data_IF_134152241634
#
_entry.id   IF_134152241634
#
_cell.length_a   1.000
_cell.length_b   1.000
_cell.length_c   1.000
_cell.angle_alpha   90.00
_cell.angle_beta   90.00
_cell.angle_gamma   90.00
#
_symmetry.space_group_name_H-M   'P 1'
#
loop_
_entity.id
_entity.type
_entity.pdbx_description
1 polymer ?
#
# COMPACT_ATOMS: atom_id res chain seq x y z
N UNK A 1 -2.41 -11.66 2.84
CA UNK A 1 -1.89 -9.95 2.34
C UNK A 1 -0.74 -9.79 3.00
N UNK A 2 0.25 -9.43 2.01
CA UNK A 2 1.43 -8.44 2.73
C UNK A 2 1.33 -7.72 2.92
N UNK A 3 1.13 -7.55 4.45
CA UNK A 3 1.40 -6.33 4.67
C UNK A 3 2.69 -5.70 5.07
N UNK A 4 3.10 -4.51 4.65
CA UNK A 4 4.08 -3.73 4.60
C UNK A 4 4.42 -3.30 5.82
N UNK A 5 5.17 -3.96 7.13
CA UNK A 5 5.06 -3.22 8.38
C UNK A 5 6.20 -3.73 8.83
N UNK A 6 7.70 -4.28 7.87
CA UNK A 6 9.42 -4.39 8.30
C UNK A 6 9.67 -2.86 8.81
N UNK A 7 9.93 -3.04 10.08
CA UNK A 7 10.83 -1.63 10.73
C UNK A 7 12.35 -1.79 9.91
N UNK A 8 12.85 -2.88 9.49
CA UNK A 8 14.39 -2.67 8.89
C UNK A 8 13.76 -1.79 7.45
N UNK A 9 12.79 -2.60 6.90
CA UNK A 9 12.29 -2.06 4.92
C UNK A 9 12.10 -0.52 5.48
N UNK A 10 11.42 -0.14 6.62
CA UNK A 10 10.61 1.25 5.91
C UNK A 10 12.06 2.25 6.83
N UNK A 11 12.99 1.71 7.81
CA UNK A 11 14.17 2.71 7.80
C UNK A 11 15.10 2.88 6.09
N UNK A 12 15.26 1.73 5.94
CA UNK A 12 16.01 1.67 4.01
C UNK A 12 15.09 2.49 3.41
N UNK A 13 13.80 3.19 3.19
CA UNK A 13 13.19 4.05 2.20
C UNK A 13 12.73 4.97 3.08
N UNK A 14 12.81 5.31 4.40
CA UNK A 14 13.24 6.71 4.56
C UNK A 14 14.51 7.18 4.67
N UNK A 15 14.90 5.92 4.56
CA UNK A 15 16.75 7.18 4.27
C UNK A 15 17.63 7.21 2.37
N UNK A 16 15.88 6.52 1.99
CA UNK A 16 16.47 6.74 0.22
C UNK A 16 15.47 8.39 0.20
N UNK A 17 14.45 8.40 1.11
CA UNK A 17 13.43 9.89 0.67
C UNK A 17 13.07 10.26 2.19
N UNK A 18 13.91 12.05 2.46
CA UNK A 18 13.41 12.17 3.44
C UNK A 18 11.85 13.01 3.88
N UNK A 19 11.20 12.50 2.62
CA UNK A 19 9.96 12.97 2.42
C UNK A 19 8.62 12.23 3.50
N UNK A 20 9.48 10.79 3.43
CA UNK A 20 9.27 9.33 3.99
C UNK A 20 9.27 9.29 5.77
N UNK A 21 10.02 10.17 5.75
CA UNK A 21 10.59 10.30 7.49
C UNK A 21 9.44 10.19 8.64
N UNK A 22 7.93 10.64 8.50
CA UNK A 22 6.81 10.92 9.60
C UNK A 22 6.19 9.36 9.38
N UNK A 23 6.64 8.31 8.22
CA UNK A 23 6.40 7.60 8.35
C UNK A 23 7.00 6.31 9.48
N UNK A 24 5.73 5.50 10.34
CA UNK A 24 6.08 4.42 11.47
C UNK A 24 5.55 3.32 11.03
N UNK A 25 6.09 2.12 11.65
CA UNK A 25 5.28 0.76 11.83
C UNK A 25 3.75 0.36 12.18
N UNK A 26 3.93 1.49 13.28
CA UNK A 26 2.24 1.78 13.90
C UNK A 26 1.37 2.32 12.47
N UNK A 27 2.22 3.45 11.91
CA UNK A 27 0.73 4.10 10.87
C UNK A 27 0.78 3.20 9.72
N UNK A 28 1.85 2.47 9.55
CA UNK A 28 1.55 1.38 8.50
C UNK A 28 1.21 -0.17 8.71
N UNK A 29 1.05 -0.55 10.28
CA UNK A 29 0.71 -1.65 10.53
C UNK A 29 -1.18 -1.19 10.27
N UNK A 30 -1.78 -0.01 11.03
CA UNK A 30 -3.23 0.43 10.52
C UNK A 30 -3.90 0.76 9.43
N UNK A 31 -3.03 0.30 8.42
CA UNK A 31 -3.54 0.84 7.36
C UNK A 31 -4.87 -0.77 6.83
N UNK A 32 -5.97 -0.20 6.31
CA UNK A 32 -6.62 -1.12 5.63
C UNK A 32 -6.67 -1.32 4.76
N UNK A 33 -7.59 -2.55 3.97
CA UNK A 33 -7.61 -2.88 2.53
C UNK A 33 -8.26 -1.89 1.70
N UNK A 34 -7.22 -1.22 0.82
CA UNK A 34 -7.74 -0.12 0.05
C UNK A 34 -7.15 0.99 0.44
N UNK A 35 -6.85 1.21 1.59
CA UNK A 35 -5.82 2.36 1.99
C UNK A 35 -4.32 2.20 1.95
N UNK A 36 -3.43 3.37 1.60
CA UNK A 36 -2.30 3.50 1.22
C UNK A 36 -1.42 5.09 1.63
N UNK A 37 -0.33 4.92 1.60
CA UNK A 37 0.62 6.12 1.66
C UNK A 37 0.94 6.28 0.04
N UNK A 38 0.66 7.46 -0.51
CA UNK A 38 1.53 8.08 -1.65
C UNK A 38 2.20 9.26 -1.41
N UNK A 39 3.40 9.45 -2.08
CA UNK A 39 4.33 10.73 -2.17
C UNK A 39 4.68 10.68 -3.74
N UNK A 40 5.12 11.99 -4.41
CA UNK A 40 5.75 11.82 -5.17
C UNK A 40 6.99 13.03 -5.26
N UNK A 41 7.98 12.58 -5.86
CA UNK A 41 9.06 14.16 -6.01
C UNK A 41 8.63 14.91 -7.15
N UNK A 42 7.40 14.54 -8.18
CA UNK A 42 6.44 15.66 -9.05
C UNK A 42 5.11 15.50 -8.76
N UNK A 43 3.87 16.16 -8.30
CA UNK A 43 2.53 15.85 -8.50
C UNK A 43 1.88 17.53 -9.25
N UNK A 44 0.75 17.32 -9.40
CA UNK A 44 -0.10 18.43 -9.95
C UNK A 44 -0.52 19.09 -8.53
N UNK A 45 -0.64 18.20 -7.66
CA UNK A 45 -1.32 18.61 -6.35
C UNK A 45 0.09 18.59 -5.19
N UNK A 46 0.51 19.69 -4.34
CA UNK A 46 1.74 19.52 -3.86
C UNK A 46 1.81 18.97 -2.59
N UNK A 47 0.48 18.62 -2.12
CA UNK A 47 0.82 18.08 -1.00
C UNK A 47 0.95 16.62 -0.78
N UNK A 48 1.07 16.09 -2.21
CA UNK A 48 1.69 15.28 -2.42
C UNK A 48 3.16 14.67 -2.18
N UNK A 49 4.07 16.13 -2.38
CA UNK A 49 5.51 16.52 -2.53
C UNK A 49 5.64 16.77 -1.54
N UNK A 50 4.74 17.24 -0.15
CA UNK A 50 5.83 17.88 0.82
C UNK A 50 5.94 16.67 2.01
N UNK A 51 5.00 15.34 1.43
CA UNK A 51 5.34 14.18 2.39
C UNK A 51 4.18 13.04 2.30
N UNK A 52 4.83 11.99 2.90
CA UNK A 52 3.83 10.81 2.88
C UNK A 52 2.37 11.31 3.02
N UNK A 53 1.14 11.04 1.94
CA UNK A 53 -0.22 11.41 2.38
C UNK A 53 -0.77 9.94 2.33
N UNK A 54 -2.29 9.90 3.10
CA UNK A 54 -2.78 9.02 3.43
C UNK A 54 -4.03 9.06 2.34
N UNK A 55 -4.25 8.24 1.43
CA UNK A 55 -5.26 8.18 0.93
C UNK A 55 -6.08 6.63 0.54
N UNK A 56 -7.48 6.57 -0.08
CA UNK A 56 -8.02 5.73 -0.06
C UNK A 56 -8.65 5.32 -1.38
N UNK A 57 -8.01 4.27 -1.89
CA UNK A 57 -8.32 3.48 -3.35
C UNK A 57 -9.74 3.18 -3.29
N UNK A 58 -10.48 3.50 -4.30
CA UNK A 58 -11.28 2.80 -4.52
C UNK A 58 -11.54 1.57 -4.56
N UNK A 59 -12.25 0.13 -4.75
CA UNK A 59 -12.22 -0.71 -5.11
C UNK A 59 -12.49 -1.34 -6.60
N UNK A 60 -11.43 -2.12 -7.60
CA UNK A 60 -11.91 -1.87 -8.58
C UNK A 60 -13.17 -2.96 -9.58
N UNK A 61 -13.57 -1.91 -10.08
CA UNK A 61 -14.96 -2.57 -10.52
C UNK A 61 -14.88 -4.02 -11.27
N UNK A 62 -13.45 -4.57 -11.65
CA UNK A 62 -13.63 -5.59 -12.38
C UNK A 62 -12.80 -6.76 -11.31
N UNK A 63 -12.66 -8.05 -11.57
CA UNK A 63 -12.19 -9.14 -11.06
C UNK A 63 -10.87 -9.12 -11.39
N UNK A 64 -9.93 -9.32 -10.57
CA UNK A 64 -8.45 -9.60 -10.96
C UNK A 64 -8.82 -10.81 -11.84
N UNK A 65 -7.92 -10.57 -13.24
CA UNK A 65 -7.29 -11.59 -13.74
C UNK A 65 -6.34 -12.73 -13.25
N UNK A 66 -6.53 -14.02 -13.36
CA UNK A 66 -5.36 -14.98 -12.87
C UNK A 66 -5.49 -14.94 -11.34
N UNK A 67 -6.90 -15.49 -10.70
CA UNK A 67 -7.11 -16.19 -9.84
C UNK A 67 -6.14 -17.17 -10.27
N UNK A 68 -5.79 -18.08 -9.30
CA UNK A 68 -5.29 -19.03 -9.43
C UNK A 68 -6.12 -20.23 -9.32
N UNK A 69 -6.55 -21.18 -10.55
CA UNK A 69 -7.15 -22.62 -10.72
C UNK A 69 -6.46 -23.37 -9.33
N UNK A 70 -7.03 -23.26 -8.11
CA UNK A 70 -6.92 -24.74 -7.87
C UNK A 70 -7.35 -25.77 -8.15
N UNK A 71 -6.99 -27.15 -8.49
CA UNK A 71 -7.36 -28.00 -9.05
C UNK A 71 -8.28 -29.12 -8.54
N UNK A 72 -8.78 -28.42 -6.99
CA UNK A 72 -9.67 -29.44 -6.55
C UNK A 72 -10.58 -28.17 -5.90
N UNK A 73 -12.08 -27.47 -6.83
CA UNK A 73 -12.90 -26.90 -5.67
C UNK A 73 -14.34 -28.11 -6.70
N UNK A 74 -14.11 -29.10 -6.44
CA UNK A 74 -15.53 -30.00 -6.67
C UNK A 74 -16.63 -29.36 -5.54
N UNK A 75 -17.77 -28.32 -5.52
CA UNK A 75 -18.87 -28.04 -4.99
C UNK A 75 -19.03 -28.91 -5.49
N UNK A 76 -19.55 -30.50 -5.25
CA UNK A 76 -20.87 -31.37 -5.53
C UNK A 76 -21.90 -30.35 -5.15
N UNK A 77 -22.50 -30.57 -6.11
CA UNK A 77 -24.55 -30.57 -5.86
C UNK A 77 -24.99 -31.78 -5.48
#
# INVERSE_FOLDING_TARGET
MHKFNSPAWLKHIQKANAALANLTPERMAALKAGEAYVWSSKATDESFSKGAMKVRCRPRVTQHGGATRVAVLEKSQ
#
